data_IF_382520782941
#
_entry.id   IF_382520782941
#
_cell.length_a   1.000
_cell.length_b   1.000
_cell.length_c   1.000
_cell.angle_alpha   90.00
_cell.angle_beta   90.00
_cell.angle_gamma   90.00
#
_symmetry.space_group_name_H-M   'P 1'
#
loop_
_entity.id
_entity.type
_entity.pdbx_description
1 polymer ?
#
# COMPACT_ATOMS: atom_id res chain seq x y z
N UNK A 1 -24.16 -7.14 5.93
CA UNK A 1 -23.21 -6.22 6.40
C UNK A 1 -21.71 -6.34 5.52
N UNK A 2 -21.25 -5.47 5.45
CA UNK A 2 -19.59 -5.32 4.43
C UNK A 2 -18.85 -6.50 5.16
N UNK A 3 -19.26 -7.00 6.33
CA UNK A 3 -18.24 -8.76 5.74
C UNK A 3 -18.08 -9.57 5.46
N UNK A 4 -19.82 -9.79 5.23
CA UNK A 4 -20.45 -10.31 4.15
C UNK A 4 -20.08 -10.50 2.75
N UNK A 5 -20.28 -9.30 2.21
CA UNK A 5 -19.77 -8.70 1.12
C UNK A 5 -17.96 -9.01 0.29
N UNK A 6 -17.39 -8.49 1.67
CA UNK A 6 -15.94 -9.52 1.99
C UNK A 6 -15.54 -10.63 1.56
N UNK A 7 -16.80 -11.73 2.68
CA UNK A 7 -16.27 -12.91 2.32
C UNK A 7 -17.07 -13.65 0.77
N UNK A 8 -18.27 -13.02 0.45
CA UNK A 8 -18.40 -13.21 -0.85
C UNK A 8 -17.94 -12.90 -1.94
N UNK A 9 -17.09 -11.90 -2.00
CA UNK A 9 -15.80 -11.64 -2.97
C UNK A 9 -14.62 -12.64 -3.35
N UNK A 10 -14.14 -12.92 -1.73
CA UNK A 10 -12.92 -13.67 -1.35
C UNK A 10 -13.48 -15.39 -2.13
N UNK A 11 -14.62 -15.20 -1.85
CA UNK A 11 -15.36 -16.87 -1.99
C UNK A 11 -15.32 -16.87 -3.68
N UNK A 12 -15.74 -15.82 -4.40
CA UNK A 12 -15.80 -15.45 -5.80
C UNK A 12 -14.48 -15.99 -6.19
N UNK A 13 -13.18 -15.06 -5.96
CA UNK A 13 -11.98 -15.33 -5.97
C UNK A 13 -11.31 -16.59 -6.28
N UNK A 14 -11.51 -17.26 -5.03
CA UNK A 14 -11.08 -18.46 -4.95
C UNK A 14 -11.45 -19.34 -5.57
N UNK A 15 -12.76 -19.39 -6.23
CA UNK A 15 -13.92 -20.17 -7.39
C UNK A 15 -13.04 -19.66 -8.64
N UNK A 16 -12.85 -19.00 -9.03
CA UNK A 16 -11.79 -18.67 -10.04
C UNK A 16 -10.91 -19.12 -9.94
N UNK A 17 -10.38 -18.64 -9.21
CA UNK A 17 -8.57 -19.60 -9.08
C UNK A 17 -8.53 -21.15 -9.31
N UNK A 18 -9.84 -21.82 -8.51
CA UNK A 18 -10.08 -23.16 -8.70
C UNK A 18 -10.21 -23.67 -9.96
N UNK A 19 -11.31 -23.05 -10.60
CA UNK A 19 -11.55 -23.12 -12.30
C UNK A 19 -10.65 -22.83 -13.20
N UNK A 20 -9.42 -21.34 -12.85
CA UNK A 20 -8.51 -21.50 -14.12
C UNK A 20 -7.66 -22.82 -13.83
N UNK A 21 -7.36 -23.42 -12.69
CA UNK A 21 -6.47 -24.77 -12.37
C UNK A 21 -7.32 -25.65 -12.78
N UNK A 22 -8.39 -25.90 -13.04
CA UNK A 22 -8.94 -27.47 -13.27
C UNK A 22 -8.82 -27.43 -15.19
N UNK A 23 -8.23 -26.32 -15.86
CA UNK A 23 -7.88 -25.84 -17.20
C UNK A 23 -6.44 -26.40 -17.85
N UNK A 24 -5.53 -26.65 -16.83
CA UNK A 24 -4.40 -26.84 -16.76
C UNK A 24 -4.73 -28.80 -17.26
N UNK A 25 -3.92 -29.16 -18.44
CA UNK A 25 -4.05 -30.34 -18.79
C UNK A 25 -3.05 -31.64 -18.16
N UNK A 26 -1.95 -30.77 -17.29
CA UNK A 26 -0.83 -31.55 -16.57
C UNK A 26 -1.78 -32.03 -15.35
N UNK A 27 -2.96 -31.94 -14.66
CA UNK A 27 -3.12 -31.77 -13.64
C UNK A 27 -3.52 -33.89 -13.45
N UNK A 28 -2.82 -34.41 -12.30
CA UNK A 28 -2.73 -35.53 -11.55
C UNK A 28 -4.74 -35.92 -11.82
N UNK A 29 -4.94 -37.41 -11.54
CA UNK A 29 -6.34 -37.25 -11.04
C UNK A 29 -6.92 -36.94 -9.94
N UNK A 30 -5.64 -36.51 -8.92
CA UNK A 30 -5.83 -36.89 -7.36
C UNK A 30 -6.12 -34.85 -7.30
N UNK A 31 -5.27 -34.25 -8.16
CA UNK A 31 -5.44 -32.70 -8.02
C UNK A 31 -6.69 -32.42 -8.73
N UNK A 32 -7.30 -33.05 -9.95
CA UNK A 32 -8.54 -32.65 -10.63
C UNK A 32 -9.84 -32.96 -9.26
N UNK A 33 -9.69 -33.77 -8.45
CA UNK A 33 -10.61 -34.78 -7.68
C UNK A 33 -10.86 -33.23 -6.76
N UNK A 34 -9.10 -32.77 -5.99
CA UNK A 34 -9.25 -32.10 -5.13
C UNK A 34 -9.71 -31.00 -5.05
N UNK A 35 -9.47 -30.23 -6.79
CA UNK A 35 -9.92 -28.72 -7.09
C UNK A 35 -11.60 -29.19 -7.25
N UNK A 36 -12.20 -29.61 -7.82
CA UNK A 36 -13.63 -30.13 -8.02
C UNK A 36 -14.33 -30.25 -6.48
N UNK A 37 -13.54 -31.08 -5.51
CA UNK A 37 -14.07 -31.50 -4.61
C UNK A 37 -14.11 -29.57 -3.51
N UNK A 38 -13.16 -28.51 -3.54
CA UNK A 38 -13.21 -27.66 -3.20
C UNK A 38 -13.71 -26.29 -4.03
N UNK A 39 -14.16 -26.94 -5.34
CA UNK A 39 -14.87 -26.03 -5.68
C UNK A 39 -16.58 -26.34 -5.43
N UNK A 40 -16.78 -27.41 -5.25
CA UNK A 40 -18.28 -27.47 -4.87
C UNK A 40 -18.21 -27.22 -3.52
N UNK A 41 -17.63 -27.10 -2.60
CA UNK A 41 -17.65 -26.56 -1.06
C UNK A 41 -17.68 -24.71 -1.66
N UNK A 42 -16.93 -23.90 -1.87
CA UNK A 42 -17.09 -22.43 -1.90
C UNK A 42 -18.22 -22.54 -3.15
N UNK A 43 -18.53 -23.02 -3.92
CA UNK A 43 -20.46 -23.17 -4.21
C UNK A 43 -21.66 -23.15 -3.42
N UNK A 44 -21.53 -24.16 -2.67
CA UNK A 44 -22.12 -24.57 -1.42
C UNK A 44 -22.31 -23.54 -0.34
N UNK A 45 -21.00 -22.93 0.24
CA UNK A 45 -21.16 -21.55 0.72
C UNK A 45 -21.83 -20.62 -0.02
N UNK A 46 -21.36 -20.17 -1.23
CA UNK A 46 -22.24 -18.75 -1.44
C UNK A 46 -23.61 -19.16 -1.58
N UNK A 47 -23.74 -20.84 -2.01
CA UNK A 47 -25.21 -20.79 -2.44
C UNK A 47 -26.35 -21.00 -1.25
N UNK A 48 -25.74 -20.83 -0.01
CA UNK A 48 -26.39 -20.44 1.42
C UNK A 48 -25.94 -19.20 1.99
N UNK A 49 -25.17 -18.64 1.57
CA UNK A 49 -25.07 -17.05 2.09
C UNK A 49 -25.98 -16.41 1.01
N UNK A 50 -26.65 -15.42 2.08
CA UNK A 50 -27.65 -14.54 1.44
C UNK A 50 -27.25 -13.20 0.90
N UNK A 51 -27.57 -12.95 0.40
CA UNK A 51 -26.97 -11.30 -0.59
C UNK A 51 -27.89 -10.17 -0.18
N UNK A 52 -29.16 -10.48 0.18
CA UNK A 52 -30.11 -9.42 0.13
C UNK A 52 -29.31 -8.52 1.54
N UNK A 53 -29.35 -7.15 1.07
CA UNK A 53 -29.32 -6.17 1.82
C UNK A 53 -30.22 -6.07 2.87
N UNK A 54 -30.47 -5.80 4.24
CA UNK A 54 -31.54 -5.67 4.98
C UNK A 54 -31.57 -4.12 5.23
N UNK A 55 -30.45 -3.17 5.28
CA UNK A 55 -30.52 -1.93 5.53
C UNK A 55 -29.90 -1.40 4.43
N UNK A 56 -29.93 0.25 4.08
CA UNK A 56 -29.58 1.13 3.37
C UNK A 56 -28.11 1.12 3.82
N UNK A 57 -26.87 0.87 2.86
CA UNK A 57 -25.55 1.44 2.69
C UNK A 57 -25.46 2.91 3.49
N UNK A 58 -24.53 3.05 4.53
CA UNK A 58 -24.30 4.36 4.96
C UNK A 58 -23.07 4.43 3.67
N UNK A 59 -22.83 6.29 3.74
CA UNK A 59 -21.57 6.46 3.25
C UNK A 59 -20.57 5.78 3.37
N UNK A 60 -19.76 5.52 4.74
CA UNK A 60 -18.70 4.63 5.23
C UNK A 60 -18.62 3.03 4.44
N UNK A 61 -20.10 2.92 4.75
CA UNK A 61 -19.89 1.63 4.08
C UNK A 61 -19.35 1.52 2.62
N UNK A 62 -20.08 2.37 1.76
CA UNK A 62 -19.63 2.88 0.32
C UNK A 62 -18.00 2.86 0.31
N UNK A 63 -17.43 3.91 1.70
CA UNK A 63 -16.02 4.27 1.46
C UNK A 63 -15.44 2.66 1.74
N UNK A 64 -15.63 1.87 2.63
CA UNK A 64 -14.96 0.61 3.09
C UNK A 64 -15.43 -0.77 1.90
N UNK A 65 -16.01 -0.31 1.38
CA UNK A 65 -16.32 -1.38 0.02
C UNK A 65 -15.07 -0.81 -1.21
N UNK A 66 -15.04 0.09 -1.70
CA UNK A 66 -13.95 0.76 -2.15
C UNK A 66 -13.01 0.73 -1.53
N UNK A 67 -12.23 0.87 -0.40
CA UNK A 67 -11.21 0.14 0.10
C UNK A 67 -10.88 -1.87 0.03
N UNK A 68 -11.99 -2.16 -0.17
CA UNK A 68 -11.79 -3.40 -0.28
C UNK A 68 -11.18 -3.93 -1.79
N UNK A 69 -11.22 -3.67 -2.46
CA UNK A 69 -10.76 -3.26 -3.93
C UNK A 69 -9.67 -2.68 -3.93
N UNK A 70 -9.25 -2.19 -3.05
CA UNK A 70 -7.94 -1.36 -2.67
C UNK A 70 -7.14 -2.57 -2.19
N UNK A 71 -7.51 -3.14 -1.32
CA UNK A 71 -6.88 -4.14 -0.08
C UNK A 71 -6.29 -5.23 -1.23
N UNK A 72 -7.28 -5.75 -1.73
CA UNK A 72 -7.35 -7.42 -2.76
C UNK A 72 -6.56 -7.20 -3.68
N UNK A 73 -6.76 -6.25 -4.47
CA UNK A 73 -6.61 -5.95 -6.02
C UNK A 73 -5.18 -4.75 -6.07
N UNK A 74 -5.44 -3.94 -5.75
CA UNK A 74 -4.47 -2.48 -6.39
C UNK A 74 -3.28 -2.62 -5.83
N UNK A 75 -3.24 -2.52 -3.85
CA UNK A 75 -2.22 -2.95 -3.94
C UNK A 75 -1.14 -4.23 -4.23
N UNK A 76 -1.67 -4.86 -4.48
CA UNK A 76 -1.15 -6.15 -5.04
C UNK A 76 -0.52 -5.62 -6.33
N UNK A 77 -1.72 -5.73 -7.15
CA UNK A 77 -1.07 -5.68 -8.43
C UNK A 77 0.07 -4.51 -9.17
N UNK A 78 -0.35 -3.39 -8.62
CA UNK A 78 0.30 -2.02 -8.99
C UNK A 78 2.13 -2.87 -8.99
N UNK A 79 2.49 -3.27 -8.15
CA UNK A 79 3.90 -3.66 -8.74
C UNK A 79 4.49 -4.27 -9.27
N UNK A 80 3.45 -5.35 -9.44
CA UNK A 80 3.78 -6.20 -10.65
C UNK A 80 3.30 -5.83 -12.06
N UNK A 81 2.18 -4.92 -11.93
CA UNK A 81 2.22 -3.80 -13.23
C UNK A 81 3.72 -2.88 -14.18
N UNK A 82 4.09 -2.41 -12.60
CA UNK A 82 5.52 -1.31 -12.98
C UNK A 82 6.28 -2.57 -13.67
N UNK A 83 6.47 -3.16 -12.96
CA UNK A 83 7.66 -4.64 -13.26
C UNK A 83 7.11 -5.18 -14.57
N UNK A 84 6.02 -5.41 -14.99
CA UNK A 84 6.03 -5.86 -16.34
C UNK A 84 6.08 -4.49 -17.54
N UNK A 85 5.76 -3.67 -17.08
CA UNK A 85 6.11 -2.54 -17.79
C UNK A 85 7.60 -2.07 -18.27
N UNK A 86 8.05 -2.02 -16.86
CA UNK A 86 9.90 -2.53 -16.84
C UNK A 86 10.07 -3.14 -17.49
N UNK A 87 9.72 -4.55 -17.55
CA UNK A 87 10.02 -5.45 -18.60
C UNK A 87 10.30 -5.55 -20.17
N UNK A 88 8.88 -4.96 -20.16
CA UNK A 88 8.83 -4.67 -21.68
C UNK A 88 9.99 -3.43 -22.34
N UNK A 89 9.90 -2.74 -21.61
CA UNK A 89 11.18 -1.38 -21.67
C UNK A 89 12.68 -1.95 -22.12
N UNK A 90 12.70 -3.16 -21.30
CA UNK A 90 14.12 -3.92 -21.48
C UNK A 90 14.07 -4.77 -22.91
N UNK A 91 12.60 -5.23 -22.92
CA UNK A 91 12.73 -6.06 -24.82
C UNK A 91 13.04 -5.41 -25.54
N UNK A 92 12.75 -3.80 -25.82
CA UNK A 92 12.56 -3.14 -26.40
C UNK A 92 13.83 -2.71 -27.23
N UNK A 93 14.20 -2.79 -28.45
CA UNK A 93 15.50 -2.60 -28.82
C UNK A 93 15.75 -1.06 -29.56
N UNK A 94 14.87 -0.08 -29.27
CA UNK A 94 15.33 1.46 -29.36
C UNK A 94 15.63 1.97 -27.55
N UNK A 95 15.04 0.95 -26.70
CA UNK A 95 15.66 1.84 -25.23
C UNK A 95 16.76 2.00 -24.80
N UNK A 96 17.87 0.91 -25.60
CA UNK A 96 19.16 0.64 -24.97
C UNK A 96 19.32 0.24 -24.07
N UNK A 97 18.42 0.41 -22.87
CA UNK A 97 18.45 -0.72 -21.52
C UNK A 97 18.86 -1.92 -21.80
N UNK A 98 18.44 -2.58 -22.62
CA UNK A 98 18.31 -3.98 -22.90
C UNK A 98 19.65 -4.48 -23.46
N UNK A 99 20.78 -4.70 -23.48
CA UNK A 99 22.14 -5.25 -23.75
C UNK A 99 23.43 -4.48 -23.41
N UNK A 100 23.77 -4.81 -22.17
CA UNK A 100 25.42 -5.20 -21.77
C UNK A 100 24.97 -6.47 -22.58
N UNK A 101 25.15 -7.24 -23.43
CA UNK A 101 25.66 -8.32 -24.13
C UNK A 101 27.13 -8.42 -23.32
N UNK A 102 27.45 -8.96 -22.43
CA UNK A 102 28.74 -9.44 -21.76
C UNK A 102 29.08 -10.57 -20.88
N UNK A 103 29.92 -10.73 -22.03
CA UNK A 103 31.39 -10.91 -21.80
C UNK A 103 31.69 -12.12 -20.00
N UNK A 104 32.22 -13.30 -20.36
CA UNK A 104 32.80 -14.45 -19.77
C UNK A 104 33.44 -14.06 -18.31
N UNK A 105 32.37 -13.87 -17.69
CA UNK A 105 32.26 -13.86 -15.97
C UNK A 105 31.05 -14.66 -15.54
N UNK A 106 31.44 -15.14 -14.23
CA UNK A 106 30.03 -16.21 -13.45
C UNK A 106 28.99 -15.22 -13.89
N UNK A 107 27.83 -15.23 -14.40
CA UNK A 107 26.68 -14.88 -14.70
C UNK A 107 26.29 -13.97 -13.57
N UNK A 108 26.93 -12.17 -13.86
CA UNK A 108 26.87 -11.30 -13.23
C UNK A 108 25.21 -11.21 -14.08
N UNK A 109 24.03 -11.04 -13.71
CA UNK A 109 22.48 -11.27 -14.02
C UNK A 109 22.33 -9.70 -13.69
N UNK A 110 23.35 -8.92 -14.54
CA UNK A 110 23.21 -7.42 -14.05
C UNK A 110 22.17 -7.04 -15.51
N UNK A 111 21.80 -6.00 -15.32
CA UNK A 111 21.00 -4.93 -16.44
C UNK A 111 19.79 -5.16 -16.76
N UNK A 112 18.97 -6.00 -16.15
CA UNK A 112 17.53 -6.74 -16.10
C UNK A 112 17.08 -5.89 -15.37
N UNK A 113 15.41 -5.98 -15.75
CA UNK A 113 14.44 -5.73 -15.00
C UNK A 113 14.81 -6.37 -13.23
N UNK A 114 14.59 -6.64 -12.00
CA UNK A 114 14.83 -6.79 -11.34
C UNK A 114 16.26 -6.76 -10.64
N UNK A 115 16.97 -6.43 -11.61
CA UNK A 115 18.60 -6.73 -11.03
C UNK A 115 19.29 -5.34 -10.67
N UNK A 116 18.48 -3.76 -11.60
CA UNK A 116 18.98 -2.84 -11.84
C UNK A 116 17.27 -1.83 -11.69
N UNK A 117 17.86 -0.39 -10.99
CA UNK A 117 16.68 0.65 -10.77
C UNK A 117 16.01 0.73 -12.36
N UNK A 118 14.45 0.66 -11.77
CA UNK A 118 13.69 0.65 -12.68
C UNK A 118 13.64 2.02 -13.57
N UNK A 119 13.63 1.61 -15.34
CA UNK A 119 13.93 2.68 -16.32
C UNK A 119 12.26 3.20 -16.22
N UNK A 120 11.73 2.61 -15.43
CA UNK A 120 10.25 3.91 -14.95
C UNK A 120 10.05 4.69 -13.82
N UNK A 121 9.39 5.83 -14.04
CA UNK A 121 9.03 6.29 -12.85
C UNK A 121 7.65 5.93 -12.46
N UNK A 122 7.40 5.96 -11.01
CA UNK A 122 5.50 5.68 -10.86
C UNK A 122 4.64 6.53 -11.61
N UNK A 123 3.72 6.11 -12.14
CA UNK A 123 2.88 6.86 -13.21
C UNK A 123 1.23 6.74 -12.89
N UNK A 124 0.78 5.83 -12.05
CA UNK A 124 -0.40 5.30 -11.32
C UNK A 124 -0.80 6.46 -10.33
N UNK A 125 -1.77 6.72 -10.34
CA UNK A 125 -2.48 7.88 -9.19
C UNK A 125 -3.87 7.50 -9.40
N UNK A 126 -4.37 7.40 -8.32
CA UNK A 126 -5.95 6.75 -7.71
C UNK A 126 -6.52 8.03 -7.26
N UNK A 127 -7.55 8.34 -7.69
CA UNK A 127 -8.34 8.89 -7.13
C UNK A 127 -9.70 8.52 -6.49
N UNK A 128 -10.33 9.12 -5.54
CA UNK A 128 -11.80 8.12 -5.09
C UNK A 128 -12.72 9.50 -5.05
N UNK A 129 -14.11 9.59 -5.14
CA UNK A 129 -14.56 10.56 -4.68
C UNK A 129 -15.87 10.23 -3.48
N UNK A 130 -15.42 8.92 -3.23
CA UNK A 130 -16.18 8.14 -1.96
C UNK A 130 -16.20 8.42 -0.79
N UNK A 131 -17.11 8.85 0.01
CA UNK A 131 -17.36 9.82 1.28
C UNK A 131 -16.64 11.35 1.19
N UNK A 132 -16.50 11.85 -0.45
CA UNK A 132 -16.03 13.14 -0.54
C UNK A 132 -16.72 14.56 -1.69
N UNK A 133 -17.72 13.06 -1.89
CA UNK A 133 -18.83 13.90 -2.89
C UNK A 133 -19.95 14.55 -1.96
N UNK A 134 -19.79 15.71 -1.92
CA UNK A 134 -21.22 16.50 -1.45
C UNK A 134 -22.43 16.92 -2.32
N UNK A 135 -21.91 16.49 -3.64
CA UNK A 135 -23.09 17.31 -4.49
C UNK A 135 -24.82 16.34 -4.43
N UNK A 136 -25.88 17.42 -4.66
CA UNK A 136 -27.02 16.06 -3.64
C UNK A 136 -27.00 15.58 -2.83
N UNK A 137 -25.65 15.04 -2.34
CA UNK A 137 -25.70 13.84 -0.90
C UNK A 137 -25.50 14.67 0.70
N UNK A 138 -26.96 14.65 1.19
CA UNK A 138 -27.01 15.60 2.67
C UNK A 138 -26.23 14.75 3.47
N UNK A 139 -25.86 13.46 3.39
CA UNK A 139 -24.86 12.95 4.27
C UNK A 139 -23.42 12.83 4.28
N UNK A 140 -22.80 13.57 3.50
CA UNK A 140 -21.08 13.50 2.64
C UNK A 140 -20.74 14.72 3.48
N UNK A 141 -20.76 14.76 4.99
CA UNK A 141 -20.25 16.11 5.76
C UNK A 141 -18.64 15.99 5.63
N UNK A 142 -17.99 17.44 6.33
CA UNK A 142 -16.32 17.72 6.76
C UNK A 142 -16.26 16.00 7.40
N UNK A 143 -16.86 15.64 8.59
CA UNK A 143 -16.64 14.47 9.38
C UNK A 143 -16.50 13.51 8.69
N UNK A 144 -17.90 12.70 7.71
CA UNK A 144 -17.49 11.67 6.71
C UNK A 144 -16.09 11.78 6.09
N UNK A 145 -16.20 12.62 5.62
CA UNK A 145 -14.70 13.41 4.96
C UNK A 145 -13.13 12.88 5.25
N UNK A 146 -13.30 13.53 6.36
CA UNK A 146 -12.59 13.07 7.30
C UNK A 146 -12.45 11.49 7.71
N UNK A 147 -13.48 10.84 8.30
CA UNK A 147 -13.50 9.48 8.45
C UNK A 147 -13.04 8.60 7.21
N UNK A 148 -13.19 9.23 5.88
CA UNK A 148 -13.27 8.21 4.83
C UNK A 148 -11.25 8.47 4.69
N UNK A 149 -10.74 9.93 4.49
CA UNK A 149 -9.35 10.20 4.68
C UNK A 149 -8.85 9.01 5.38
N UNK A 150 -9.10 9.48 6.79
CA UNK A 150 -8.34 8.68 8.26
C UNK A 150 -8.71 7.04 7.98
N UNK A 151 -9.45 6.36 7.44
CA UNK A 151 -9.50 4.96 6.99
C UNK A 151 -9.10 4.40 5.19
N UNK A 152 -8.92 5.40 4.90
CA UNK A 152 -7.49 5.36 3.43
C UNK A 152 -6.32 5.51 4.27
N UNK A 153 -6.37 5.53 4.87
CA UNK A 153 -4.79 6.10 5.53
C UNK A 153 -4.41 4.95 6.72
N UNK A 154 -5.33 4.43 7.62
CA UNK A 154 -5.08 3.11 8.07
C UNK A 154 -5.36 1.79 7.56
N UNK A 155 -5.74 1.78 6.06
CA UNK A 155 -5.95 0.81 5.30
C UNK A 155 -4.30 0.47 4.49
N UNK A 156 -3.90 1.75 3.79
CA UNK A 156 -2.31 1.60 3.07
C UNK A 156 -1.20 1.74 4.33
N UNK A 157 -1.73 1.99 5.41
CA UNK A 157 -0.23 2.41 6.67
C UNK A 157 -0.49 0.40 7.19
N UNK A 158 -1.52 -0.13 7.08
CA UNK A 158 -1.19 -1.53 7.36
C UNK A 158 -1.34 -2.41 6.42
N UNK A 159 -1.02 -2.13 4.83
CA UNK A 159 -0.73 -2.66 4.17
C UNK A 159 0.87 -2.76 3.89
N UNK A 160 1.10 -1.35 4.17
CA UNK A 160 2.81 -0.97 4.07
C UNK A 160 3.56 -1.67 4.94
N UNK A 161 2.91 -2.11 6.72
CA UNK A 161 3.55 -2.58 8.03
C UNK A 161 3.21 -3.43 7.42
N UNK A 162 2.55 -4.52 6.88
CA UNK A 162 2.56 -5.81 6.35
C UNK A 162 3.67 -6.48 5.47
N UNK A 163 3.61 -5.08 4.46
CA UNK A 163 4.85 -5.53 3.38
C UNK A 163 5.92 -5.53 4.63
N UNK A 164 6.33 -4.25 5.03
CA UNK A 164 7.90 -4.13 5.73
C UNK A 164 7.72 -5.59 6.84
N UNK A 165 7.16 -6.30 7.39
CA UNK A 165 6.94 -7.55 8.63
C UNK A 165 6.96 -8.14 7.65
N UNK A 166 6.89 -8.93 6.31
CA UNK A 166 7.00 -9.64 5.22
C UNK A 166 8.72 -9.52 5.18
N UNK A 167 9.19 -8.21 4.81
CA UNK A 167 10.62 -8.15 4.55
C UNK A 167 11.57 -8.88 5.55
N UNK A 168 11.22 -8.00 6.42
CA UNK A 168 11.75 -8.85 7.79
C UNK A 168 11.94 -10.13 8.16
N UNK A 169 11.14 -11.02 7.18
CA UNK A 169 11.11 -12.49 7.43
C UNK A 169 11.91 -12.86 6.06
N UNK A 170 11.69 -12.60 5.48
CA UNK A 170 12.29 -12.85 3.89
C UNK A 170 13.67 -12.04 3.77
N UNK A 171 14.09 -11.20 3.86
CA UNK A 171 15.39 -10.42 3.75
C UNK A 171 16.37 -10.84 4.91
N UNK A 172 16.57 -12.56 4.93
CA UNK A 172 17.66 -12.88 5.86
C UNK A 172 19.38 -13.05 6.12
N UNK A 173 20.15 -11.63 5.17
CA UNK A 173 21.44 -12.21 5.04
C UNK A 173 22.19 -11.60 6.29
N UNK A 174 23.14 -13.19 6.91
CA UNK A 174 23.18 -12.87 8.18
C UNK A 174 25.15 -12.06 7.81
N UNK A 175 25.35 -11.46 8.21
CA UNK A 175 26.68 -10.63 8.15
C UNK A 175 27.32 -11.71 9.55
N UNK A 176 28.46 -12.30 9.22
CA UNK A 176 29.76 -13.01 10.28
C UNK A 176 30.60 -11.82 10.46
N UNK A 177 31.08 -11.30 10.12
CA UNK A 177 31.80 -9.88 10.20
C UNK A 177 31.60 -8.74 10.06
N UNK A 178 32.79 -8.20 10.53
CA UNK A 178 32.49 -6.52 10.42
C UNK A 178 32.21 -5.53 9.30
N UNK A 179 31.86 -6.25 7.99
CA UNK A 179 31.36 -6.13 6.46
C UNK A 179 30.11 -5.82 6.85
N UNK A 180 29.36 -4.92 7.76
CA UNK A 180 28.34 -4.02 7.68
C UNK A 180 28.19 -2.84 6.95
N UNK A 181 27.54 -2.71 5.96
CA UNK A 181 27.59 -1.21 5.38
C UNK A 181 27.56 -0.26 6.60
N UNK A 182 28.17 0.65 6.39
CA UNK A 182 28.40 2.32 7.22
C UNK A 182 27.38 2.97 7.03
N UNK A 183 25.98 2.71 6.37
CA UNK A 183 24.95 3.62 5.98
C UNK A 183 24.04 2.47 7.30
N UNK A 184 23.64 1.10 6.91
CA UNK A 184 22.91 0.29 7.83
C UNK A 184 23.38 0.56 9.16
N UNK A 185 24.81 0.86 10.08
CA UNK A 185 25.02 0.59 11.02
C UNK A 185 24.21 2.18 11.60
N UNK A 186 25.14 3.18 11.13
CA UNK A 186 24.70 4.27 11.17
C UNK A 186 22.88 4.42 11.28
N UNK A 187 22.16 3.74 10.93
CA UNK A 187 20.81 3.76 10.94
C UNK A 187 20.05 2.89 12.21
N UNK A 188 21.01 1.94 12.13
CA UNK A 188 20.42 1.14 13.39
C UNK A 188 20.87 1.51 14.68
N UNK A 189 22.13 2.60 14.65
CA UNK A 189 22.22 3.37 16.13
C UNK A 189 20.85 4.52 16.25
N UNK A 190 20.81 4.87 15.14
CA UNK A 190 19.49 5.61 14.98
C UNK A 190 18.19 5.33 15.49
N UNK A 191 18.04 4.02 15.14
CA UNK A 191 16.55 2.95 15.60
C UNK A 191 16.65 2.84 17.06
N UNK A 192 18.16 2.26 17.88
CA UNK A 192 18.03 2.39 19.23
C UNK A 192 17.58 3.73 19.97
N UNK A 193 18.07 4.28 19.50
CA UNK A 193 17.74 5.78 20.05
C UNK A 193 16.64 6.22 19.74
N UNK A 194 15.41 6.35 18.59
CA UNK A 194 14.06 6.72 18.33
C UNK A 194 13.47 5.34 19.03
N UNK A 195 13.61 4.31 18.78
CA UNK A 195 12.56 3.04 18.78
C UNK A 195 12.98 2.65 20.46
N UNK A 196 13.83 2.62 21.07
CA UNK A 196 14.05 2.02 22.04
C UNK A 196 13.83 0.46 22.68
N UNK A 197 13.32 0.28 23.69
CA UNK A 197 12.89 -1.13 23.71
C UNK A 197 12.17 -1.84 22.48
N UNK A 198 11.82 -1.19 21.61
CA UNK A 198 10.94 -1.77 20.68
C UNK A 198 12.58 -2.51 19.68
N UNK A 199 13.21 -1.51 19.31
CA UNK A 199 14.21 -1.86 19.00
C UNK A 199 15.50 -3.06 19.45
N UNK A 200 15.52 -2.74 20.73
CA UNK A 200 16.23 -3.94 21.63
C UNK A 200 15.55 -5.38 21.47
N UNK A 201 14.38 -5.05 21.49
CA UNK A 201 13.81 -6.29 21.23
C UNK A 201 14.36 -7.06 19.69
N UNK A 202 14.09 -6.55 18.65
CA UNK A 202 14.67 -6.79 17.25
C UNK A 202 15.82 -7.37 17.36
N UNK A 203 16.93 -6.67 17.73
CA UNK A 203 17.98 -6.84 18.08
C UNK A 203 18.25 -8.55 18.76
N UNK A 204 17.67 -8.71 19.90
CA UNK A 204 17.51 -9.68 20.95
C UNK A 204 17.08 -11.32 19.68
N UNK A 205 15.97 -11.04 18.79
CA UNK A 205 15.72 -11.60 18.08
C UNK A 205 15.98 -12.10 17.03
N UNK A 206 17.06 -11.16 16.08
CA UNK A 206 17.81 -11.39 14.99
C UNK A 206 18.90 -10.64 15.19
N UNK A 207 19.71 -11.34 16.03
CA UNK A 207 20.75 -11.01 16.46
C UNK A 207 22.06 -11.08 15.06
N UNK A 208 23.11 -10.31 14.62
CA UNK A 208 23.29 -10.14 13.39
C UNK A 208 23.15 -10.61 11.90
N UNK A 209 21.50 -9.90 12.61
CA UNK A 209 21.06 -9.66 11.00
C UNK A 209 20.48 -8.39 10.62
N UNK A 210 21.03 -7.43 10.35
CA UNK A 210 21.09 -6.06 10.35
C UNK A 210 19.71 -5.39 9.43
N UNK A 211 19.83 -6.40 8.28
CA UNK A 211 18.68 -6.01 7.52
C UNK A 211 17.07 -6.22 7.91
N UNK A 212 17.65 -7.33 8.94
CA UNK A 212 15.83 -7.44 9.16
C UNK A 212 15.56 -6.71 10.30
N UNK A 213 16.66 -6.28 11.00
CA UNK A 213 16.34 -5.16 12.04
C UNK A 213 15.53 -4.05 11.37
N UNK A 214 16.64 -3.70 10.77
CA UNK A 214 16.29 -2.32 9.65
C UNK A 214 14.62 -2.43 8.98
N UNK A 215 14.01 -3.48 8.82
CA UNK A 215 12.61 -4.02 8.42
C UNK A 215 11.64 -4.00 9.36
N UNK A 216 12.41 -4.47 10.50
CA UNK A 216 11.26 -4.56 11.62
C UNK A 216 11.27 -3.01 12.06
N UNK A 217 12.55 -2.25 12.47
CA UNK A 217 11.97 -0.87 12.65
C UNK A 217 11.28 0.07 11.92
N UNK A 218 11.50 -0.10 10.32
CA UNK A 218 10.50 0.58 9.44
C UNK A 218 9.09 -0.10 9.55
N UNK A 219 8.65 -1.18 9.84
CA UNK A 219 7.45 -1.85 10.03
C UNK A 219 6.99 -1.12 11.48
N UNK A 220 7.86 -0.92 12.56
CA UNK A 220 6.90 -0.47 13.73
C UNK A 220 6.69 1.22 13.62
N UNK A 221 8.14 2.01 12.97
CA UNK A 221 7.77 3.22 12.45
C UNK A 221 6.53 3.59 11.53
N UNK A 222 6.08 2.71 10.93
CA UNK A 222 4.66 2.71 9.98
C UNK A 222 3.82 2.31 10.98
N UNK A 223 3.73 1.49 12.11
CA UNK A 223 2.55 1.64 13.19
C UNK A 223 2.47 2.65 13.93
N UNK A 224 3.53 3.64 14.17
CA UNK A 224 3.29 4.83 15.17
C UNK A 224 2.88 5.89 13.93
N UNK A 225 3.31 5.70 12.61
CA UNK A 225 2.60 6.86 11.96
C UNK A 225 1.22 6.46 11.53
N UNK A 226 0.61 5.20 11.66
CA UNK A 226 -0.22 5.02 11.45
C UNK A 226 -1.58 5.31 12.82
N UNK A 227 -1.21 5.10 13.87
CA UNK A 227 -1.57 5.70 15.30
C UNK A 227 -1.79 7.03 15.69
N UNK A 228 -0.67 7.64 15.02
CA UNK A 228 -0.94 9.09 14.79
C UNK A 228 -2.05 9.58 13.52
N UNK A 229 -1.87 9.46 12.51
CA UNK A 229 -3.25 9.58 11.47
C UNK A 229 -4.00 9.41 11.51
N UNK A 230 -4.67 8.56 12.29
CA UNK A 230 -5.99 7.50 12.76
C UNK A 230 -6.20 7.60 13.76
N UNK A 231 -5.61 7.99 14.74
CA UNK A 231 -5.96 8.00 16.44
C UNK A 231 -5.47 9.32 17.12
N UNK A 232 -5.43 10.25 16.36
CA UNK A 232 -4.51 11.65 16.71
C UNK A 232 -3.67 11.05 17.93
N UNK A 233 -2.90 9.85 17.78
CA UNK A 233 -1.46 10.10 18.85
C UNK A 233 -0.03 10.99 18.53
N UNK A 234 0.58 11.06 19.46
CA UNK A 234 2.24 11.46 18.82
C UNK A 234 2.38 11.00 18.35
N UNK A 235 3.29 11.18 16.94
CA UNK A 235 3.95 10.89 16.10
C UNK A 235 4.87 9.76 16.20
N UNK A 236 5.79 10.29 17.66
CA UNK A 236 7.12 9.22 18.19
C UNK A 236 8.24 9.30 16.89
N UNK A 237 8.48 8.32 16.82
CA UNK A 237 9.37 7.71 15.68
C UNK A 237 8.60 7.65 14.48
N UNK A 238 7.37 7.37 14.26
CA UNK A 238 6.84 7.40 13.04
C UNK A 238 7.05 8.40 11.71
N UNK A 239 7.18 8.45 10.52
CA UNK A 239 7.45 8.94 9.30
C UNK A 239 6.17 10.10 9.19
N UNK A 240 6.83 11.45 9.52
CA UNK A 240 6.52 12.66 8.68
C UNK A 240 5.41 12.66 7.27
N UNK A 241 6.30 11.84 6.52
CA UNK A 241 5.94 12.01 5.30
C UNK A 241 5.98 10.51 4.67
N UNK A 242 5.59 10.14 3.61
CA UNK A 242 6.19 9.40 2.76
C UNK A 242 8.03 9.43 1.81
N UNK A 243 7.82 10.56 2.18
CA UNK A 243 9.67 10.82 1.53
C UNK A 243 10.45 10.12 2.67
N UNK A 244 10.45 10.58 3.81
CA UNK A 244 11.07 10.04 4.83
C UNK A 244 11.11 8.53 4.74
N UNK A 245 10.27 8.10 4.58
CA UNK A 245 10.22 6.35 4.25
C UNK A 245 10.81 5.94 3.08
N UNK A 246 10.56 6.23 2.37
CA UNK A 246 11.48 6.83 0.37
C UNK A 246 12.60 6.68 0.73
N UNK A 247 13.24 7.71 1.51
CA UNK A 247 14.77 7.92 1.29
C UNK A 247 15.60 6.42 2.27
N UNK A 248 14.55 6.36 3.44
CA UNK A 248 15.31 5.28 4.08
C UNK A 248 15.24 3.70 2.91
N UNK A 249 14.03 3.81 2.48
CA UNK A 249 14.20 2.18 1.36
C UNK A 249 15.62 2.65 0.34
N UNK A 250 16.04 3.59 -0.24
CA UNK A 250 16.87 4.29 -1.19
C UNK A 250 18.19 3.78 -0.35
N UNK A 251 18.48 4.05 0.90
CA UNK A 251 19.70 3.94 1.71
C UNK A 251 20.27 1.56 1.62
N UNK A 252 18.44 1.58 1.87
CA UNK A 252 18.43 -0.34 2.09
C UNK A 252 19.21 -0.92 0.45
N UNK A 253 18.15 -0.16 -0.56
CA UNK A 253 18.59 -0.33 -1.93
C UNK A 253 20.34 -0.52 -2.00
N UNK A 254 20.65 0.69 -1.65
CA UNK A 254 22.20 1.23 -1.90
C UNK A 254 23.02 0.01 -1.35
N UNK A 255 22.55 0.02 0.40
CA UNK A 255 23.10 -1.13 0.61
C UNK A 255 23.32 -2.64 0.38
N UNK A 256 22.04 -2.84 0.23
CA UNK A 256 21.58 -4.02 -0.58
C UNK A 256 22.48 -4.35 -2.19
N UNK A 257 22.64 -3.62 -2.90
CA UNK A 257 23.15 -3.40 -4.16
C UNK A 257 24.95 -3.53 -3.76
N UNK A 258 25.39 -3.25 -2.77
CA UNK A 258 26.95 -2.32 -2.19
C UNK A 258 27.68 -4.47 -1.83
N UNK A 259 26.25 -5.15 -0.49
CA UNK A 259 26.79 -6.40 -0.87
C UNK A 259 26.45 -7.78 -2.10
N UNK A 260 26.28 -6.54 -2.82
CA UNK A 260 26.17 -8.07 -4.18
C UNK A 260 24.17 -8.76 -4.46
N UNK A 261 23.55 -7.76 -3.50
CA UNK A 261 22.24 -8.30 -3.54
C UNK A 261 21.47 -7.72 -4.38
N UNK A 262 21.67 -7.06 -5.36
CA UNK A 262 20.79 -6.62 -6.47
C UNK A 262 19.12 -7.10 -6.65
N UNK A 263 19.05 -8.02 -6.66
CA UNK A 263 18.06 -8.79 -6.82
C UNK A 263 16.90 -8.92 -5.65
N UNK A 264 17.74 -8.48 -4.77
CA UNK A 264 16.92 -8.39 -3.68
C UNK A 264 16.25 -6.73 -3.26
N UNK A 265 17.34 -5.98 -3.64
CA UNK A 265 17.26 -4.24 -3.96
C UNK A 265 15.83 -3.95 -4.77
N UNK A 266 16.26 -4.52 -5.80
CA UNK A 266 15.19 -4.12 -7.23
C UNK A 266 14.51 -4.81 -7.51
N UNK A 267 14.19 -6.06 -6.52
CA UNK A 267 13.09 -7.28 -6.33
C UNK A 267 11.80 -6.57 -5.58
N UNK A 268 12.20 -7.60 -4.62
CA UNK A 268 11.23 -7.19 -3.38
C UNK A 268 10.91 -6.06 -2.56
N UNK A 269 12.39 -5.43 -2.74
CA UNK A 269 12.33 -3.94 -1.51
C UNK A 269 12.11 -2.74 -2.79
N UNK A 270 11.95 -3.25 -4.27
CA UNK A 270 11.74 -2.06 -5.70
C UNK A 270 9.97 -2.17 -4.98
N UNK A 271 9.50 -3.27 -5.24
CA UNK A 271 7.74 -3.60 -4.82
C UNK A 271 7.34 -3.06 -3.84
N UNK A 272 7.99 -2.82 -2.78
CA UNK A 272 7.55 -2.25 -1.80
C UNK A 272 7.88 -0.48 -1.86
N UNK A 273 8.93 -0.02 -2.65
CA UNK A 273 9.12 1.35 -2.84
C UNK A 273 8.05 1.69 -4.22
N UNK A 274 7.82 1.41 -4.94
CA UNK A 274 6.52 1.17 -6.01
C UNK A 274 5.06 1.73 -4.84
N UNK A 275 4.88 0.99 -4.08
CA UNK A 275 3.45 0.56 -3.46
C UNK A 275 3.70 2.22 -2.59
N UNK A 276 4.92 2.51 -1.83
CA UNK A 276 4.88 3.65 -0.89
C UNK A 276 4.81 5.03 -1.84
N UNK A 277 5.66 4.74 -3.03
CA UNK A 277 5.31 6.07 -4.41
C UNK A 277 4.06 5.92 -4.79
N UNK A 278 3.25 5.20 -5.02
CA UNK A 278 2.09 5.31 -5.67
C UNK A 278 0.54 5.75 -4.79
N UNK A 279 1.29 5.27 -3.43
CA UNK A 279 0.16 5.10 -2.34
C UNK A 279 0.07 6.22 -1.30
N UNK A 280 1.10 6.41 -1.32
CA UNK A 280 1.83 7.48 -0.40
C UNK A 280 1.01 6.90 1.42
N UNK A 281 0.74 7.79 2.27
CA UNK A 281 0.00 7.56 3.55
C UNK A 281 -1.09 7.44 3.48
N UNK A 282 -2.10 7.88 2.15
CA UNK A 282 -3.47 7.95 2.45
C UNK A 282 -4.42 7.41 1.14
N UNK A 283 -3.81 6.33 0.17
CA UNK A 283 -4.15 5.29 -0.69
C UNK A 283 -4.18 5.67 -1.88
N UNK A 284 -5.48 6.65 -1.75
CA UNK A 284 -5.67 7.33 -3.26
C UNK A 284 -6.14 9.15 -2.84
N UNK A 285 -5.92 9.90 -3.46
CA UNK A 285 -6.41 11.10 -3.32
C UNK A 285 -8.31 11.62 -3.31
N UNK A 286 -8.66 12.08 -2.50
CA UNK A 286 -10.44 12.16 -2.53
C UNK A 286 -10.24 13.86 -3.25
N UNK A 287 -11.36 13.47 -3.82
CA UNK A 287 -11.93 14.34 -5.28
C UNK A 287 -13.38 14.93 -4.25
N UNK A 288 -12.98 16.52 -3.32
CA UNK A 288 -14.19 17.20 -2.69
C UNK A 288 -14.94 17.60 -4.33
N UNK A 289 -16.42 17.17 -3.37
CA UNK A 289 -17.62 17.69 -4.96
C UNK A 289 -18.41 17.83 -4.56
N UNK A 290 -18.52 19.51 -5.05
CA UNK A 290 -20.14 20.32 -4.54
C UNK A 290 -20.89 21.46 -5.18
N UNK A 291 -22.27 21.78 -5.33
CA UNK A 291 -22.60 22.34 -5.92
C UNK A 291 -22.18 23.53 -6.27
N UNK A 292 -21.78 23.71 -7.12
CA UNK A 292 -21.34 25.19 -7.90
C UNK A 292 -21.46 26.39 -7.11
N UNK A 293 -23.03 26.33 -6.51
CA UNK A 293 -23.72 28.07 -5.84
C UNK A 293 -23.00 28.05 -4.49
N UNK A 294 -22.62 26.29 -4.03
CA UNK A 294 -21.83 26.23 -2.26
C UNK A 294 -20.35 26.84 -2.46
N UNK A 295 -20.09 26.72 -3.59
CA UNK A 295 -18.44 27.31 -4.01
C UNK A 295 -18.17 28.47 -4.47
N UNK A 296 -19.40 28.99 -4.53
CA UNK A 296 -18.98 30.20 -5.06
C UNK A 296 -19.81 31.11 -3.68
N UNK A 297 -20.66 30.67 -2.77
CA UNK A 297 -20.75 31.24 -1.61
C UNK A 297 -19.50 31.47 -0.73
N UNK A 298 -18.81 30.22 -0.65
CA UNK A 298 -17.46 29.92 0.20
C UNK A 298 -16.66 31.20 -0.46
N UNK A 299 -16.24 31.72 -1.22
CA UNK A 299 -15.23 32.38 -2.39
C UNK A 299 -15.80 32.98 -1.84
N UNK A 300 -17.32 33.45 -2.05
CA UNK A 300 -17.33 35.00 -1.80
C UNK A 300 -17.48 35.21 -0.25
N UNK A 301 -17.45 34.43 0.48
CA UNK A 301 -17.32 34.84 2.34
C UNK A 301 -15.72 34.44 2.34
N UNK A 302 -14.66 33.77 2.23
CA UNK A 302 -13.55 34.19 2.02
C UNK A 302 -13.18 35.49 2.01
N UNK A 303 -13.49 36.38 0.46
CA UNK A 303 -13.29 37.16 -0.34
C UNK A 303 -13.44 38.26 0.66
N UNK A 304 -14.75 38.18 1.46
CA UNK A 304 -14.91 39.27 2.38
C UNK A 304 -14.87 39.53 4.04
N UNK A 305 -13.52 38.25 3.84
CA UNK A 305 -12.97 37.96 5.28
C UNK A 305 -13.79 37.71 6.72
N UNK A 306 -15.11 37.34 5.95
CA UNK A 306 -15.90 36.58 6.99
C UNK A 306 -15.55 35.32 7.86
N UNK A 307 -15.51 35.34 9.22
CA UNK A 307 -15.29 34.08 9.89
C UNK A 307 -15.85 33.02 9.63
N UNK A 308 -15.58 32.34 9.03
CA UNK A 308 -15.83 30.84 8.47
C UNK A 308 -16.92 29.83 9.49
N UNK A 309 -18.11 30.42 9.99
CA UNK A 309 -18.63 29.28 11.01
C UNK A 309 -20.35 29.80 11.40
N UNK A 310 -20.59 30.93 10.82
CA UNK A 310 -22.08 31.46 11.31
C UNK A 310 -22.63 31.19 10.33
N UNK A 311 -22.47 31.21 8.91
CA UNK A 311 -23.47 31.54 7.48
C UNK A 311 -23.59 30.17 6.90
N UNK A 312 -25.34 30.09 6.89
CA UNK A 312 -25.73 28.89 6.25
C UNK A 312 -25.52 28.89 4.61
N UNK A 313 -25.10 28.16 4.40
CA UNK A 313 -25.50 27.77 3.01
C UNK A 313 -26.38 27.02 2.58
N UNK A 314 -26.54 27.01 1.62
CA UNK A 314 -27.53 26.09 0.60
C UNK A 314 -27.52 24.54 0.92
N UNK A 315 -28.66 24.11 1.24
CA UNK A 315 -28.60 23.12 2.18
C UNK A 315 -28.30 22.47 3.62
N UNK A 316 -28.23 23.65 4.33
CA UNK A 316 -27.78 23.24 6.33
C UNK A 316 -26.89 23.11 6.27
N UNK A 317 -25.56 23.30 5.22
CA UNK A 317 -24.45 23.08 5.70
C UNK A 317 -23.68 24.48 5.64
N UNK A 318 -22.80 24.53 7.04
CA UNK A 318 -22.37 26.09 7.27
C UNK A 318 -21.18 25.75 6.04
N UNK A 319 -20.45 27.58 6.24
CA UNK A 319 -19.10 27.46 5.56
C UNK A 319 -17.89 27.05 5.68
N UNK A 320 -17.97 27.29 7.48
CA UNK A 320 -16.88 26.14 7.94
C UNK A 320 -16.90 25.04 7.41
N UNK A 321 -17.79 24.23 7.34
CA UNK A 321 -18.10 22.62 7.10
C UNK A 321 -17.72 22.43 5.62
N UNK A 322 -17.15 23.27 4.94
CA UNK A 322 -17.32 23.20 3.59
C UNK A 322 -15.63 23.74 3.21
N UNK A 323 -14.85 24.03 4.22
CA UNK A 323 -13.13 24.57 4.23
C UNK A 323 -12.28 24.06 5.08
N UNK A 324 -13.08 23.07 6.15
CA UNK A 324 -12.29 22.14 6.99
C UNK A 324 -12.40 20.61 6.30
#
# INVERSE_FOLDING_TARGET
TEARRRTVLVALRRTSDLIDRLDDPRLTPNEDFEIRRRLREEISLLWRTSFLRTERPTVMDEVRTALLFFDETLFRVTPYLYRTVDRVLDLAPWTGLGAAENESGPARDTGHTGTRPPAIKPFLHWGSWVGADRDGHPRVTAAITREAAATGADHVLRGLEAVASRLLHTVTPTHLSDDVSPVIEARLELDRDELGNAFEDLVEHYPGEPYRQRFGSIAERLRQTRHHLVNGRGLGAGYASPDDLLAEIDELQTALVEDDMARVAYGEVQSFRWQVETFGFHAFSLEVRQHSEVHEATLEALRDGVVLGEREVSNGVTAAEVLE
#
